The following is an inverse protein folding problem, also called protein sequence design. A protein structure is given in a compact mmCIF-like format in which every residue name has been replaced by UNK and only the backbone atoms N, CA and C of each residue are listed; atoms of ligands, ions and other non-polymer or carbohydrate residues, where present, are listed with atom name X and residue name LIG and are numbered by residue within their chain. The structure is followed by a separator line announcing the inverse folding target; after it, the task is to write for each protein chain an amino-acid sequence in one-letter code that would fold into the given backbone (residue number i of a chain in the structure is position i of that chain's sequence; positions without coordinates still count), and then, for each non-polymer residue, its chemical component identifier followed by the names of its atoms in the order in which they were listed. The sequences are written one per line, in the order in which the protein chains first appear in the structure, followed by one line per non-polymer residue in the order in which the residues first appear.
data_IF_885457601356
#
_entry.id   IF_885457601356
#
_cell.length_a   1.000
_cell.length_b   1.000
_cell.length_c   1.000
_cell.angle_alpha   90.00
_cell.angle_beta   90.00
_cell.angle_gamma   90.00
#
_symmetry.space_group_name_H-M   'P 1'
#
loop_
_entity.id
_entity.type
_entity.pdbx_description
1 polymer ?
#
# COMPACT_ATOMS: atom_id res chain seq x y z
N UNK A 1 -25.62 5.13 -25.56
CA UNK A 1 -26.69 4.99 -26.50
C UNK A 1 -26.92 3.79 -27.08
N UNK A 2 -26.56 2.96 -27.94
CA UNK A 2 -26.23 1.75 -29.03
C UNK A 2 -26.36 0.68 -28.03
N UNK A 3 -25.70 0.29 -26.96
CA UNK A 3 -25.76 -0.84 -25.65
C UNK A 3 -27.35 -0.57 -25.25
N UNK A 4 -28.15 0.52 -24.92
CA UNK A 4 -28.96 0.59 -24.20
C UNK A 4 -29.88 0.04 -25.46
N UNK A 5 -29.76 0.49 -26.87
CA UNK A 5 -30.96 0.23 -27.76
C UNK A 5 -30.60 -1.43 -28.42
N UNK A 6 -29.39 -1.83 -28.36
CA UNK A 6 -29.24 -3.26 -28.80
C UNK A 6 -29.79 -4.08 -27.04
N UNK A 7 -29.69 -4.02 -26.05
CA UNK A 7 -30.42 -4.49 -24.96
C UNK A 7 -31.68 -4.75 -24.94
N UNK A 8 -32.30 -3.23 -24.98
CA UNK A 8 -34.30 -3.27 -25.21
C UNK A 8 -34.35 -4.27 -26.43
N UNK A 9 -34.01 -4.13 -27.68
CA UNK A 9 -34.11 -5.11 -28.53
C UNK A 9 -33.55 -6.08 -28.20
N UNK A 10 -33.07 -6.53 -27.85
CA UNK A 10 -33.19 -7.96 -27.10
C UNK A 10 -33.84 -8.73 -25.97
N UNK A 11 -34.09 -7.83 -24.84
CA UNK A 11 -34.97 -8.36 -24.64
C UNK A 11 -36.82 -8.51 -25.07
N UNK A 12 -36.76 -7.40 -26.09
CA UNK A 12 -38.29 -7.37 -26.56
C UNK A 12 -38.55 -8.62 -27.51
N UNK A 13 -37.45 -8.93 -28.37
CA UNK A 13 -37.54 -10.18 -28.76
C UNK A 13 -37.34 -11.28 -28.23
N UNK A 14 -36.96 -11.01 -26.73
CA UNK A 14 -36.89 -12.39 -25.97
C UNK A 14 -38.38 -12.53 -25.75
N UNK A 15 -38.99 -11.70 -25.10
CA UNK A 15 -40.55 -11.52 -24.78
C UNK A 15 -41.42 -12.42 -26.04
N UNK A 16 -41.07 -11.60 -27.26
CA UNK A 16 -41.84 -12.50 -28.64
C UNK A 16 -41.31 -13.62 -28.80
N UNK A 17 -40.22 -14.33 -28.36
CA UNK A 17 -39.95 -15.87 -28.79
C UNK A 17 -40.53 -16.44 -27.65
N UNK A 18 -40.80 -15.66 -26.20
CA UNK A 18 -41.39 -17.06 -25.19
C UNK A 18 -42.89 -16.63 -25.50
N UNK A 19 -43.42 -15.80 -26.40
CA UNK A 19 -45.02 -16.01 -26.91
C UNK A 19 -44.74 -17.07 -28.17
N UNK A 20 -43.53 -17.48 -28.77
CA UNK A 20 -44.04 -17.75 -29.96
C UNK A 20 -44.38 -17.12 -31.22
N UNK A 21 -43.95 -15.67 -30.49
CA UNK A 21 -44.37 -14.91 -32.26
C UNK A 21 -42.99 -14.83 -32.74
N UNK A 22 -41.75 -15.07 -32.26
CA UNK A 22 -40.43 -14.52 -33.65
C UNK A 22 -40.09 -15.88 -33.64
N UNK A 23 -39.01 -16.74 -34.42
CA UNK A 23 -37.97 -17.37 -34.64
C UNK A 23 -37.07 -17.50 -33.47
N UNK A 24 -36.43 -18.67 -33.85
CA UNK A 24 -35.05 -18.34 -32.89
C UNK A 24 -33.50 -18.03 -33.94
N UNK A 25 -33.28 -17.80 -35.10
CA UNK A 25 -33.11 -16.59 -35.72
C UNK A 25 -33.19 -15.37 -35.31
N UNK A 26 -33.71 -15.00 -35.30
CA UNK A 26 -34.34 -13.28 -34.35
C UNK A 26 -33.81 -12.85 -33.63
N UNK A 27 -33.94 -13.88 -32.16
CA UNK A 27 -33.36 -13.66 -31.19
C UNK A 27 -31.85 -13.78 -31.08
N UNK A 28 -31.46 -14.71 -32.18
CA UNK A 28 -29.87 -14.96 -32.13
C UNK A 28 -29.63 -13.96 -32.32
N UNK A 29 -30.45 -12.90 -33.70
CA UNK A 29 -29.53 -12.06 -34.01
C UNK A 29 -29.35 -10.52 -33.30
N UNK A 30 -30.38 -10.88 -32.78
CA UNK A 30 -30.63 -9.75 -31.56
C UNK A 30 -29.81 -9.83 -30.73
N UNK A 31 -29.55 -10.93 -29.94
CA UNK A 31 -28.29 -11.29 -28.71
C UNK A 31 -26.73 -11.25 -29.59
N UNK A 32 -26.79 -11.26 -30.02
CA UNK A 32 -25.17 -11.14 -31.34
C UNK A 32 -25.32 -9.58 -30.97
N UNK A 33 -26.23 -9.28 -31.72
CA UNK A 33 -26.30 -7.45 -31.47
C UNK A 33 -26.16 -6.88 -30.05
N UNK A 34 -26.44 -7.25 -28.97
CA UNK A 34 -26.30 -7.13 -27.85
C UNK A 34 -25.41 -7.24 -26.91
N UNK A 35 -24.68 -8.72 -27.49
CA UNK A 35 -23.55 -8.94 -26.77
C UNK A 35 -21.94 -8.30 -27.83
N UNK A 36 -22.54 -7.44 -28.95
CA UNK A 36 -21.32 -6.73 -29.75
C UNK A 36 -21.54 -5.45 -29.43
N UNK A 37 -22.19 -4.46 -28.69
CA UNK A 37 -23.05 -3.65 -28.36
C UNK A 37 -22.13 -3.35 -26.60
N UNK A 38 -22.25 -4.91 -25.96
CA UNK A 38 -21.64 -4.43 -25.07
C UNK A 38 -19.94 -5.20 -24.66
N UNK A 39 -19.64 -5.28 -26.01
CA UNK A 39 -18.00 -5.55 -26.07
C UNK A 39 -17.46 -4.37 -26.26
N UNK A 40 -18.31 -3.45 -27.39
CA UNK A 40 -18.02 -1.76 -27.44
C UNK A 40 -18.26 -1.27 -26.31
N UNK A 41 -19.29 -1.09 -25.59
CA UNK A 41 -19.26 -0.54 -24.69
C UNK A 41 -18.07 -0.79 -23.62
N UNK A 42 -18.03 -2.12 -23.48
CA UNK A 42 -16.59 -2.29 -22.11
C UNK A 42 -15.03 -2.28 -23.17
N UNK A 43 -15.10 -1.89 -24.26
CA UNK A 43 -13.35 -1.08 -24.92
C UNK A 43 -13.84 0.03 -24.74
N UNK A 44 -14.95 0.64 -24.86
CA UNK A 44 -14.64 2.58 -24.80
C UNK A 44 -14.29 2.75 -23.05
N UNK A 45 -15.14 2.00 -21.86
CA UNK A 45 -14.60 1.96 -20.73
C UNK A 45 -13.12 1.69 -20.78
N UNK A 46 -12.80 0.81 -21.00
CA UNK A 46 -11.18 0.53 -20.63
C UNK A 46 -10.16 1.44 -20.94
N UNK A 47 -10.57 1.96 -22.17
CA UNK A 47 -9.92 2.95 -23.36
C UNK A 47 -10.02 4.39 -22.35
N UNK A 48 -11.13 4.67 -21.80
CA UNK A 48 -11.03 5.97 -20.54
C UNK A 48 -10.90 5.65 -19.61
N UNK A 49 -10.69 4.40 -18.95
CA UNK A 49 -9.54 4.60 -17.89
C UNK A 49 -8.42 4.12 -18.01
N UNK A 50 -7.73 4.08 -19.62
CA UNK A 50 -6.37 4.22 -19.64
C UNK A 50 -5.74 5.42 -19.79
N UNK A 51 -7.03 6.32 -20.44
CA UNK A 51 -6.61 7.78 -21.16
C UNK A 51 -6.55 8.80 -18.94
N UNK A 52 -7.25 8.35 -18.79
CA UNK A 52 -7.61 9.23 -16.72
C UNK A 52 -6.13 8.69 -16.03
N UNK A 53 -5.95 7.53 -16.39
CA UNK A 53 -4.66 6.76 -15.69
C UNK A 53 -3.47 7.40 -16.36
N UNK A 54 -3.53 7.66 -17.67
CA UNK A 54 -2.48 8.63 -18.08
C UNK A 54 -2.42 10.23 -17.60
N UNK A 55 -3.91 10.39 -17.36
CA UNK A 55 -3.54 12.14 -16.79
C UNK A 55 -3.36 12.08 -15.80
N UNK A 56 -3.52 10.91 -14.70
CA UNK A 56 -3.13 11.00 -13.21
C UNK A 56 -1.93 10.81 -13.30
N UNK A 57 -1.27 10.71 -13.90
CA UNK A 57 0.38 10.91 -13.93
C UNK A 57 0.98 12.19 -14.41
N UNK A 58 0.29 13.18 -15.21
CA UNK A 58 0.49 14.38 -15.38
C UNK A 58 0.36 14.95 -13.83
N UNK A 59 -0.22 14.70 -12.52
CA UNK A 59 -0.47 15.06 -11.77
C UNK A 59 0.45 14.26 -10.06
N UNK A 60 1.88 14.97 -10.37
CA UNK A 60 2.55 13.80 -9.02
C UNK A 60 2.02 14.24 -7.95
N UNK A 61 1.96 13.33 -7.14
CA UNK A 61 1.50 12.99 -5.58
C UNK A 61 2.21 12.46 -4.68
N UNK A 62 2.13 12.70 -3.59
CA UNK A 62 2.74 11.92 -2.49
C UNK A 62 1.61 10.74 -2.25
N UNK A 63 2.14 9.33 -2.06
CA UNK A 63 1.79 8.25 -2.04
C UNK A 63 1.64 8.40 -0.34
N UNK A 64 2.47 8.92 0.46
CA UNK A 64 1.87 8.99 1.82
C UNK A 64 1.74 10.00 2.68
N UNK A 65 1.05 10.29 3.48
CA UNK A 65 1.34 11.66 4.15
C UNK A 65 3.00 11.81 5.33
N UNK A 66 3.27 12.83 5.44
CA UNK A 66 4.87 12.59 6.17
C UNK A 66 5.46 14.01 5.88
N UNK A 67 6.43 14.09 6.07
CA UNK A 67 7.51 15.42 5.98
C UNK A 67 8.54 15.77 4.45
N UNK A 68 8.22 16.32 3.88
CA UNK A 68 9.21 16.11 2.82
C UNK A 68 10.76 16.55 3.57
N UNK A 69 11.75 16.00 2.24
CA UNK A 69 12.78 16.01 2.23
C UNK A 69 13.39 16.94 1.06
N UNK A 70 14.48 16.88 1.20
CA UNK A 70 15.41 17.51 0.12
C UNK A 70 14.63 18.04 -1.28
N UNK A 71 14.39 19.09 -1.49
CA UNK A 71 14.05 19.38 -2.74
C UNK A 71 14.94 19.53 -4.07
N UNK A 72 15.61 18.96 -4.80
CA UNK A 72 16.86 18.82 -5.57
C UNK A 72 16.71 19.66 -7.14
N UNK A 73 15.64 19.42 -7.37
CA UNK A 73 14.83 20.18 -8.27
C UNK A 73 14.40 21.57 -8.34
N UNK A 74 14.53 22.69 -8.98
CA UNK A 74 14.25 24.23 -8.90
C UNK A 74 13.08 24.02 -10.21
N UNK A 75 11.89 24.89 -9.97
CA UNK A 75 10.89 25.07 -11.33
C UNK A 75 11.51 25.57 -12.28
N UNK A 76 11.45 25.07 -13.19
CA UNK A 76 11.61 24.57 -14.41
C UNK A 76 12.99 23.80 -14.92
N UNK A 77 13.16 22.68 -13.84
CA UNK A 77 14.33 21.80 -14.03
C UNK A 77 13.62 20.84 -15.05
N UNK A 78 14.08 20.08 -15.74
CA UNK A 78 13.50 18.96 -16.91
C UNK A 78 13.90 18.01 -16.08
N UNK A 79 12.98 17.06 -15.68
CA UNK A 79 12.61 15.88 -14.99
C UNK A 79 12.53 14.81 -16.02
N UNK A 80 12.77 13.40 -16.05
CA UNK A 80 12.53 12.27 -16.77
C UNK A 80 12.47 11.16 -15.83
N UNK A 81 11.91 9.85 -16.05
CA UNK A 81 12.02 8.88 -15.54
C UNK A 81 13.23 7.93 -15.53
N UNK A 82 14.33 8.68 -16.03
CA UNK A 82 15.99 8.38 -16.28
C UNK A 82 17.10 9.21 -15.23
N UNK A 83 16.01 10.33 -14.43
CA UNK A 83 16.85 11.05 -13.39
C UNK A 83 17.31 10.11 -12.85
N UNK A 84 18.08 10.48 -12.25
CA UNK A 84 19.01 9.71 -10.77
C UNK A 84 18.61 9.74 -9.70
N UNK A 85 18.19 11.52 -9.55
CA UNK A 85 18.26 11.48 -7.79
C UNK A 85 15.71 11.83 -8.21
N UNK A 86 15.31 11.41 -6.67
CA UNK A 86 14.00 11.61 -6.59
C UNK A 86 14.11 12.94 -6.86
N UNK A 87 12.74 13.05 -7.09
CA UNK A 87 11.77 14.84 -7.07
C UNK A 87 12.14 15.05 -5.66
N UNK A 88 11.72 13.99 -4.66
CA UNK A 88 11.44 14.37 -3.28
C UNK A 88 11.75 13.37 -2.19
N UNK A 89 12.07 13.50 -1.32
CA UNK A 89 11.58 11.99 -0.68
C UNK A 89 10.41 12.53 0.74
N UNK A 90 9.55 11.65 1.20
CA UNK A 90 8.73 11.88 2.14
C UNK A 90 8.95 10.83 3.22
N UNK A 91 9.14 11.31 4.09
CA UNK A 91 9.53 10.57 5.19
C UNK A 91 7.89 10.17 6.24
N UNK A 92 7.42 9.18 6.79
CA UNK A 92 6.45 9.18 7.79
C UNK A 92 6.87 9.37 9.36
N UNK A 93 6.75 10.39 9.86
CA UNK A 93 7.60 10.51 10.70
C UNK A 93 6.60 10.27 12.46
N UNK A 94 5.57 9.75 12.13
CA UNK A 94 4.77 9.42 13.23
C UNK A 94 4.73 8.37 14.06
N UNK A 95 5.27 6.99 13.96
CA UNK A 95 6.27 6.17 14.59
C UNK A 95 7.65 6.30 13.95
N UNK A 96 8.63 6.13 14.81
CA UNK A 96 9.89 5.91 14.51
C UNK A 96 10.20 4.52 14.95
N UNK A 97 10.84 3.95 14.12
CA UNK A 97 11.81 2.86 14.45
C UNK A 97 13.30 2.53 15.22
N UNK A 98 13.40 2.38 16.27
CA UNK A 98 14.25 2.33 16.70
C UNK A 98 15.28 0.64 16.47
N UNK A 99 16.56 0.94 16.08
CA UNK A 99 17.27 -0.96 16.07
C UNK A 99 17.93 -0.63 17.46
N UNK A 100 18.10 -1.96 18.38
CA UNK A 100 18.97 -1.96 19.07
C UNK A 100 19.40 -3.22 19.17
N UNK A 101 20.11 -3.75 19.99
CA UNK A 101 20.84 -5.61 20.14
C UNK A 101 20.81 -5.40 21.32
N UNK A 102 20.18 -7.28 21.93
CA UNK A 102 20.34 -7.79 22.36
C UNK A 102 21.19 -8.91 22.36
N UNK A 103 21.96 -9.90 23.31
CA UNK A 103 22.69 -10.75 23.19
C UNK A 103 21.87 -11.88 23.19
N UNK A 104 22.62 -13.15 23.07
CA UNK A 104 21.34 -14.43 22.94
C UNK A 104 21.41 -14.94 24.31
N UNK A 105 22.55 -15.13 25.61
CA UNK A 105 21.72 -15.01 26.71
C UNK A 105 20.78 -14.57 26.79
N UNK A 106 20.68 -13.54 26.92
CA UNK A 106 19.53 -12.47 27.38
C UNK A 106 18.11 -13.57 26.61
N UNK A 107 17.72 -13.66 25.31
CA UNK A 107 16.83 -13.54 24.76
C UNK A 107 16.52 -15.41 25.31
N UNK A 108 17.57 -15.95 25.40
CA UNK A 108 16.86 -17.40 25.27
C UNK A 108 16.75 -17.45 27.23
N UNK A 109 17.36 -16.88 28.26
CA UNK A 109 16.58 -16.92 29.11
C UNK A 109 15.11 -15.91 29.42
N UNK A 110 14.89 -15.01 28.69
CA UNK A 110 13.42 -14.99 28.50
C UNK A 110 12.80 -15.70 27.52
N UNK A 111 13.11 -16.10 26.56
CA UNK A 111 12.48 -17.25 26.07
C UNK A 111 11.88 -18.81 26.93
N UNK A 112 12.78 -18.99 27.63
CA UNK A 112 12.71 -20.47 28.66
C UNK A 112 11.89 -19.76 29.64
N UNK A 113 11.48 -18.85 30.44
CA UNK A 113 10.73 -18.25 31.21
C UNK A 113 9.30 -18.01 30.57
N UNK A 114 8.92 -17.75 29.54
CA UNK A 114 7.57 -17.33 28.59
C UNK A 114 7.21 -18.79 27.61
N UNK A 115 8.16 -19.52 27.35
CA UNK A 115 7.98 -20.74 26.96
C UNK A 115 7.85 -20.70 25.42
N UNK A 116 7.58 -19.22 24.99
CA UNK A 116 8.20 -18.95 23.23
C UNK A 116 9.04 -17.52 22.81
N UNK A 117 8.96 -17.12 21.84
CA UNK A 117 9.91 -15.93 21.60
C UNK A 117 8.71 -15.16 21.19
N UNK A 118 7.73 -15.13 21.00
CA UNK A 118 6.51 -14.41 20.56
C UNK A 118 5.83 -14.08 22.35
N UNK A 119 5.50 -14.76 22.91
CA UNK A 119 5.56 -14.64 24.39
C UNK A 119 6.24 -13.50 25.16
N UNK A 120 7.50 -14.22 25.01
CA UNK A 120 8.88 -13.34 25.09
C UNK A 120 8.57 -12.09 24.83
N UNK A 121 8.44 -11.91 23.74
CA UNK A 121 8.53 -9.96 23.03
C UNK A 121 7.21 -9.58 23.69
N UNK A 122 5.76 -10.06 24.14
CA UNK A 122 4.86 -9.52 24.42
C UNK A 122 5.16 -8.95 25.83
N UNK A 123 6.31 -9.87 26.73
CA UNK A 123 6.31 -9.80 28.48
C UNK A 123 7.31 -8.64 28.25
N UNK A 124 7.91 -8.15 27.10
CA UNK A 124 8.80 -7.32 27.49
C UNK A 124 8.87 -6.00 27.94
N UNK A 125 9.30 -5.24 28.82
CA UNK A 125 8.94 -3.91 29.48
C UNK A 125 9.22 -3.17 28.17
N UNK A 126 8.46 -2.04 28.72
CA UNK A 126 8.58 -1.08 28.30
C UNK A 126 9.73 -0.20 27.23
N UNK A 127 10.62 -0.03 26.27
CA UNK A 127 11.53 0.42 25.90
C UNK A 127 11.71 2.18 26.37
N UNK A 128 12.80 2.46 26.85
CA UNK A 128 12.88 4.42 27.15
C UNK A 128 13.79 4.60 26.28
N UNK A 129 13.58 5.28 25.44
CA UNK A 129 14.47 6.30 24.29
C UNK A 129 15.27 7.57 24.92
N UNK A 130 16.82 7.00 25.10
CA UNK A 130 17.47 8.53 25.92
C UNK A 130 17.70 9.24 24.52
N UNK A 131 17.41 10.47 24.55
CA UNK A 131 18.27 11.31 23.68
C UNK A 131 19.59 11.72 23.72
N UNK A 132 20.47 12.23 22.90
CA UNK A 132 21.17 12.42 22.48
C UNK A 132 21.84 13.61 23.69
N UNK A 133 21.33 14.69 23.84
CA UNK A 133 21.21 15.58 24.99
C UNK A 133 21.25 15.36 26.18
N UNK A 134 20.85 13.75 26.39
CA UNK A 134 20.36 12.73 27.50
C UNK A 134 19.52 12.70 28.48
N UNK A 135 18.18 13.56 27.91
CA UNK A 135 16.91 13.35 28.33
C UNK A 135 16.46 12.64 28.11
N UNK A 136 15.59 11.75 28.82
CA UNK A 136 14.52 10.70 28.43
C UNK A 136 13.38 11.28 27.29
N UNK A 137 12.80 9.93 26.27
CA UNK A 137 12.04 10.56 25.95
C UNK A 137 10.53 9.91 26.24
N UNK A 138 9.43 11.06 26.19
CA UNK A 138 8.28 10.94 27.21
C UNK A 138 7.61 9.62 26.63
N UNK A 139 7.60 9.42 25.43
CA UNK A 139 6.54 8.11 25.00
C UNK A 139 7.19 6.99 25.10
N UNK A 140 7.09 5.95 25.89
CA UNK A 140 7.72 4.64 26.18
C UNK A 140 7.37 3.89 24.84
N UNK A 141 8.35 3.18 24.04
CA UNK A 141 8.62 2.47 23.03
C UNK A 141 8.26 0.95 23.46
N UNK A 142 7.81 0.07 22.27
CA UNK A 142 7.12 -0.86 22.30
C UNK A 142 8.25 -1.95 21.31
N UNK A 143 8.96 -2.88 21.87
CA UNK A 143 8.97 -3.92 20.44
C UNK A 143 8.44 -5.18 19.87
N UNK A 144 8.31 -4.57 18.68
CA UNK A 144 7.60 -5.08 17.95
C UNK A 144 7.77 -6.44 16.64
N UNK A 145 9.08 -6.53 16.65
CA UNK A 145 10.02 -7.59 16.01
C UNK A 145 11.37 -7.79 16.58
N UNK A 146 11.96 -8.94 16.64
CA UNK A 146 12.73 -9.28 16.61
C UNK A 146 13.68 -9.79 15.20
N UNK A 147 15.01 -10.11 14.78
CA UNK A 147 15.48 -10.80 13.74
C UNK A 147 15.70 -11.96 13.83
N UNK A 148 15.21 -12.57 13.06
CA UNK A 148 15.28 -14.12 12.86
C UNK A 148 16.94 -15.02 12.52
N UNK A 149 17.87 -13.97 12.45
CA UNK A 149 18.87 -13.92 12.55
C UNK A 149 20.11 -13.23 13.58
N UNK A 150 20.78 -14.62 13.98
CA UNK A 150 21.75 -13.51 15.22
C UNK A 150 22.89 -13.29 13.79
N UNK A 151 23.29 -12.03 14.30
CA UNK A 151 24.83 -11.28 13.73
C UNK A 151 25.93 -12.33 14.25
N UNK A 152 26.42 -13.04 13.78
CA UNK A 152 27.21 -13.92 13.44
C UNK A 152 28.81 -13.13 14.46
N UNK A 153 28.95 -11.91 13.98
CA UNK A 153 30.05 -11.21 14.79
C UNK A 153 29.82 -10.94 15.68
N UNK A 154 28.65 -10.66 16.39
CA UNK A 154 28.48 -10.04 17.77
C UNK A 154 27.30 -11.10 18.41
N UNK A 155 26.92 -11.90 18.33
CA UNK A 155 26.11 -12.96 19.03
C UNK A 155 24.96 -12.39 19.31
N UNK A 156 24.29 -11.23 18.65
CA UNK A 156 23.12 -10.58 18.90
C UNK A 156 22.59 -10.80 18.41
N UNK A 157 20.86 -10.83 18.60
CA UNK A 157 19.97 -10.20 17.88
C UNK A 157 19.66 -8.75 17.61
N UNK A 158 19.15 -8.36 16.70
CA UNK A 158 18.37 -7.32 16.43
C UNK A 158 17.26 -7.27 17.10
N UNK A 159 16.34 -6.03 17.21
CA UNK A 159 15.44 -5.64 17.78
C UNK A 159 14.62 -4.75 17.28
N UNK A 160 13.42 -4.35 17.01
CA UNK A 160 12.88 -3.24 16.47
C UNK A 160 11.84 -2.82 17.47
N UNK A 161 11.91 -1.03 17.89
CA UNK A 161 11.21 -0.90 18.75
C UNK A 161 10.21 0.41 18.50
N UNK A 162 9.14 0.32 18.29
CA UNK A 162 8.39 1.21 18.06
C UNK A 162 7.96 2.30 19.20
N UNK A 163 8.28 3.58 18.50
CA UNK A 163 8.15 5.01 19.68
C UNK A 163 7.18 5.82 18.72
N UNK A 164 6.43 6.08 19.10
CA UNK A 164 5.15 7.12 18.84
C UNK A 164 5.94 8.52 19.03
N UNK A 165 5.11 9.20 18.08
CA UNK A 165 6.33 10.39 17.48
C UNK A 165 5.30 11.70 17.37
N UNK A 166 4.29 11.68 18.33
CA UNK A 166 2.91 12.79 17.64
C UNK A 166 3.92 14.17 18.04
N UNK A 167 4.60 14.87 18.78
CA UNK A 167 5.56 15.91 18.67
C UNK A 167 6.35 16.62 17.73
N UNK A 168 6.21 15.35 16.80
CA UNK A 168 7.65 15.60 15.56
C UNK A 168 9.19 15.68 15.95
N UNK A 169 9.21 15.48 17.14
CA UNK A 169 10.92 15.60 17.71
C UNK A 169 11.82 14.87 17.43
N UNK A 170 11.47 13.40 17.07
CA UNK A 170 12.26 12.50 16.36
C UNK A 170 11.62 12.63 15.05
N UNK A 171 13.55 12.39 14.27
CA UNK A 171 13.89 12.62 12.89
C UNK A 171 14.36 11.20 12.67
N UNK A 172 13.81 10.77 11.57
CA UNK A 172 14.65 9.74 10.53
C UNK A 172 16.25 10.43 9.81
#
# INVERSE_FOLDING_TARGET
AQFNTARLTYENNKKLFDKKVIGQYELSTAQNAFTTAQAALAQAQAALASAKETLSWCQVKSPSAGVIGSLPYKKGALVSASSVDPLTTVSDIKTIEVFFSMAESDILDMTKAAGNVAAALKDLPAVKLQLADGTIYNHPGKVVKMSGVINASTGAYSLIAHFDNPEKLLKS
#
